data_IF_801696269707
#
_entry.id   IF_801696269707
#
_cell.length_a   1.000
_cell.length_b   1.000
_cell.length_c   1.000
_cell.angle_alpha   90.00
_cell.angle_beta   90.00
_cell.angle_gamma   90.00
#
_symmetry.space_group_name_H-M   'P 1'
#
loop_
_entity.id
_entity.type
_entity.pdbx_description
1 polymer ?
#
# COMPACT_ATOMS: atom_id res chain seq x y z
N UNK A 1 16.90 -7.41 -20.80
CA UNK A 1 17.58 -6.32 -21.20
C UNK A 1 19.26 -5.97 -20.61
N UNK A 2 20.23 -6.60 -21.42
CA UNK A 2 21.17 -6.72 -20.90
C UNK A 2 21.60 -5.65 -19.96
N UNK A 3 22.37 -6.15 -19.18
CA UNK A 3 23.07 -5.05 -18.37
C UNK A 3 24.44 -4.86 -18.83
N UNK A 4 24.58 -3.62 -19.22
CA UNK A 4 25.55 -2.96 -20.04
C UNK A 4 26.52 -2.78 -18.42
N UNK A 5 27.11 -3.60 -18.49
CA UNK A 5 28.06 -3.77 -16.79
C UNK A 5 29.49 -2.96 -17.86
N UNK A 6 29.46 -1.96 -17.91
CA UNK A 6 30.83 -0.85 -18.69
C UNK A 6 31.36 -1.06 -16.99
N UNK A 7 32.44 -2.13 -17.42
CA UNK A 7 33.55 -1.99 -16.74
C UNK A 7 34.61 -0.85 -16.68
N UNK A 8 34.20 0.11 -15.84
CA UNK A 8 34.83 0.78 -15.45
C UNK A 8 36.39 0.26 -14.80
N UNK A 9 36.65 0.29 -15.59
CA UNK A 9 38.52 -0.81 -15.08
C UNK A 9 39.13 0.66 -14.50
N UNK A 10 38.95 0.91 -13.31
CA UNK A 10 39.80 1.42 -12.35
C UNK A 10 41.18 1.08 -12.81
N UNK A 11 41.81 2.49 -12.69
CA UNK A 11 43.47 2.58 -13.79
C UNK A 11 43.80 1.06 -13.15
N UNK A 12 44.78 0.38 -14.25
CA UNK A 12 45.87 -0.53 -13.62
C UNK A 12 46.55 0.86 -13.04
N UNK A 13 46.78 0.15 -11.73
CA UNK A 13 47.21 0.80 -10.76
C UNK A 13 48.93 0.55 -10.84
N UNK A 14 49.35 2.33 -11.24
CA UNK A 14 50.96 2.06 -11.35
C UNK A 14 51.66 1.59 -10.48
N UNK A 15 50.86 0.95 -9.56
CA UNK A 15 51.57 0.30 -8.13
C UNK A 15 52.10 -1.54 -8.25
N UNK A 16 52.50 -1.87 -9.26
CA UNK A 16 53.20 -2.84 -9.99
C UNK A 16 54.32 -3.23 -10.05
N UNK A 17 55.46 -4.49 -10.33
CA UNK A 17 56.38 -4.91 -10.66
C UNK A 17 56.97 -4.22 -12.09
N UNK A 18 55.49 -3.77 -13.01
CA UNK A 18 55.89 -3.45 -14.02
C UNK A 18 56.29 -1.86 -14.08
N UNK A 19 55.56 -1.08 -13.50
CA UNK A 19 55.92 0.43 -13.16
C UNK A 19 57.59 0.40 -12.78
N UNK A 20 58.41 -0.38 -11.88
CA UNK A 20 59.33 -0.09 -11.80
C UNK A 20 60.09 -0.49 -13.30
N UNK A 21 59.82 -2.00 -13.96
CA UNK A 21 60.77 -1.80 -15.11
C UNK A 21 60.33 -0.57 -16.20
N UNK A 22 59.49 -0.37 -16.21
CA UNK A 22 59.04 1.14 -17.17
C UNK A 22 59.57 2.52 -16.70
N UNK A 23 60.20 2.67 -15.39
CA UNK A 23 61.14 3.78 -14.64
C UNK A 23 62.14 3.53 -14.88
N UNK A 24 62.88 2.08 -14.48
CA UNK A 24 64.22 1.29 -14.86
C UNK A 24 64.67 1.74 -16.65
N UNK A 25 63.57 1.60 -17.58
CA UNK A 25 63.40 1.27 -19.20
C UNK A 25 63.33 2.78 -19.44
N UNK A 26 62.98 3.52 -18.83
CA UNK A 26 62.80 5.25 -19.37
C UNK A 26 63.76 6.07 -18.87
N UNK A 27 64.38 5.72 -17.71
CA UNK A 27 65.39 6.07 -17.34
C UNK A 27 67.08 5.20 -18.07
N UNK A 28 66.90 4.27 -18.08
CA UNK A 28 67.93 4.13 -19.19
C UNK A 28 67.75 4.54 -20.63
N UNK A 29 66.79 4.66 -21.10
CA UNK A 29 66.63 5.34 -22.53
C UNK A 29 67.07 6.94 -22.58
N UNK A 30 66.83 7.71 -20.89
CA UNK A 30 67.35 9.06 -21.39
C UNK A 30 68.46 8.86 -20.94
N UNK A 31 69.53 7.83 -20.28
CA UNK A 31 71.40 7.64 -20.33
C UNK A 31 71.16 7.30 -21.77
N UNK A 32 70.89 6.46 -22.40
CA UNK A 32 71.24 6.04 -23.76
C UNK A 32 70.93 7.39 -24.78
N UNK A 33 69.78 8.19 -24.67
CA UNK A 33 69.99 9.17 -25.24
C UNK A 33 70.91 10.13 -25.29
N UNK A 34 71.12 10.38 -23.93
CA UNK A 34 72.63 11.30 -23.04
C UNK A 34 73.92 10.68 -23.76
N UNK A 35 73.94 9.46 -24.31
CA UNK A 35 75.41 8.99 -24.45
C UNK A 35 75.51 9.31 -25.91
N UNK A 36 74.25 9.29 -26.88
CA UNK A 36 74.36 9.31 -28.22
C UNK A 36 74.51 11.19 -28.73
N UNK A 37 73.82 12.03 -28.07
CA UNK A 37 73.71 13.26 -28.11
C UNK A 37 75.26 13.81 -27.52
N UNK A 38 75.63 13.01 -26.86
CA UNK A 38 77.30 13.86 -26.29
C UNK A 38 78.01 12.78 -25.12
N UNK A 39 79.01 11.82 -26.30
CA UNK A 39 79.71 11.06 -25.89
C UNK A 39 80.82 11.29 -24.80
N UNK A 40 80.71 12.52 -24.85
CA UNK A 40 82.32 13.06 -23.54
C UNK A 40 81.53 13.11 -22.46
N UNK A 41 79.89 13.30 -22.06
CA UNK A 41 79.12 13.85 -21.24
C UNK A 41 78.00 13.28 -20.88
N UNK A 42 77.42 12.03 -20.77
CA UNK A 42 76.07 11.09 -21.26
C UNK A 42 75.05 11.70 -20.09
N UNK A 43 75.36 12.31 -18.91
CA UNK A 43 74.46 12.86 -17.92
C UNK A 43 74.27 14.00 -18.15
N UNK A 44 75.44 15.20 -18.51
CA UNK A 44 75.16 16.34 -19.02
C UNK A 44 75.05 17.21 -17.60
N UNK A 45 76.62 16.84 -17.52
CA UNK A 45 77.08 17.17 -15.72
C UNK A 45 77.69 18.54 -15.89
N UNK A 46 78.07 18.61 -16.74
CA UNK A 46 78.71 19.73 -17.10
C UNK A 46 78.04 21.05 -17.86
N UNK A 47 76.90 20.82 -18.40
CA UNK A 47 76.48 21.87 -18.76
C UNK A 47 75.32 22.40 -17.43
N UNK A 48 75.65 23.64 -17.61
CA UNK A 48 74.64 24.82 -16.64
C UNK A 48 73.72 24.40 -16.22
N UNK A 49 72.49 23.69 -15.50
CA UNK A 49 71.83 23.69 -14.96
C UNK A 49 70.37 24.92 -14.85
N UNK A 50 69.46 25.22 -16.33
CA UNK A 50 68.72 26.36 -16.29
C UNK A 50 67.70 26.40 -15.20
N UNK A 51 67.55 26.99 -14.42
CA UNK A 51 66.66 27.10 -12.99
C UNK A 51 65.57 27.65 -13.62
N UNK A 52 65.41 28.56 -14.54
CA UNK A 52 64.18 29.32 -15.31
C UNK A 52 63.32 28.10 -15.54
N UNK A 53 63.79 27.16 -16.03
CA UNK A 53 62.61 25.86 -17.02
C UNK A 53 61.97 25.52 -15.70
N UNK A 54 61.75 25.44 -14.55
CA UNK A 54 60.84 25.70 -13.23
C UNK A 54 59.59 26.66 -13.25
N UNK A 55 59.64 27.68 -14.02
CA UNK A 55 58.65 28.58 -14.58
C UNK A 55 57.63 27.82 -14.95
N UNK A 56 57.95 27.57 -16.24
CA UNK A 56 56.72 26.82 -17.24
C UNK A 56 56.48 25.23 -16.95
N UNK A 57 57.59 24.54 -16.08
CA UNK A 57 57.01 23.12 -15.24
C UNK A 57 55.64 23.12 -14.19
N UNK A 58 55.97 24.91 -13.44
CA UNK A 58 55.15 24.83 -12.27
C UNK A 58 53.64 25.29 -12.43
N UNK A 59 53.90 26.18 -13.91
CA UNK A 59 52.95 26.64 -14.53
C UNK A 59 52.07 25.91 -15.14
N UNK A 60 52.93 25.12 -15.77
CA UNK A 60 52.02 23.72 -16.54
C UNK A 60 51.52 22.93 -15.52
N UNK A 61 52.03 22.57 -14.67
CA UNK A 61 51.32 21.65 -13.18
C UNK A 61 50.09 21.87 -12.56
N UNK A 62 50.05 23.42 -12.39
CA UNK A 62 49.24 24.20 -11.78
C UNK A 62 47.92 24.62 -13.19
N UNK A 63 48.33 24.90 -14.11
CA UNK A 63 47.51 25.55 -14.81
C UNK A 63 46.88 24.82 -16.05
N UNK A 64 47.72 23.75 -16.57
CA UNK A 64 47.62 23.17 -17.89
C UNK A 64 48.52 22.98 -19.07
N UNK A 65 48.49 22.54 -20.15
CA UNK A 65 49.16 22.70 -21.40
C UNK A 65 49.21 24.33 -21.86
N UNK A 66 47.83 24.40 -21.94
CA UNK A 66 48.37 26.29 -22.83
C UNK A 66 49.50 26.45 -21.75
N UNK A 67 49.03 26.77 -20.74
CA UNK A 67 49.39 28.08 -19.82
C UNK A 67 51.37 27.67 -19.51
N UNK A 68 51.63 26.29 -19.16
CA UNK A 68 52.73 26.03 -19.31
C UNK A 68 53.44 26.29 -20.85
N UNK A 69 52.98 25.75 -22.17
CA UNK A 69 52.74 26.67 -23.00
C UNK A 69 53.72 27.55 -23.32
N UNK A 70 52.87 28.76 -23.09
CA UNK A 70 52.78 30.36 -22.89
C UNK A 70 54.15 30.42 -22.28
N UNK A 71 54.09 30.09 -20.82
CA UNK A 71 55.28 30.32 -20.00
C UNK A 71 56.85 30.25 -21.03
N UNK A 72 56.62 28.99 -21.61
CA UNK A 72 57.86 28.50 -21.99
C UNK A 72 58.26 29.26 -23.27
N UNK A 73 57.65 29.76 -24.01
CA UNK A 73 57.45 30.21 -25.37
C UNK A 73 57.61 32.34 -24.69
N UNK A 74 57.12 32.33 -23.87
CA UNK A 74 57.78 34.24 -23.03
C UNK A 74 58.84 34.13 -23.11
N UNK A 75 59.31 33.03 -22.23
CA UNK A 75 60.97 32.66 -21.45
C UNK A 75 61.75 32.36 -22.89
N UNK A 76 61.38 31.76 -24.23
CA UNK A 76 62.31 31.75 -25.47
C UNK A 76 62.28 33.61 -25.66
N UNK A 77 61.05 34.16 -26.10
CA UNK A 77 61.03 34.81 -26.80
C UNK A 77 61.75 36.12 -25.92
N UNK A 78 61.90 36.09 -24.38
CA UNK A 78 62.78 37.32 -23.72
C UNK A 78 64.29 36.51 -23.91
N UNK A 79 64.87 35.45 -24.54
CA UNK A 79 66.15 35.02 -24.70
C UNK A 79 66.26 35.55 -26.44
N UNK A 80 65.22 35.74 -27.04
CA UNK A 80 65.71 36.33 -28.69
C UNK A 80 65.73 37.45 -28.37
N UNK A 81 64.68 38.39 -27.22
CA UNK A 81 65.17 39.52 -27.05
C UNK A 81 66.80 40.19 -26.57
N UNK A 82 66.89 39.41 -25.46
CA UNK A 82 68.30 39.06 -25.22
C UNK A 82 69.81 38.69 -26.01
N UNK A 83 69.32 38.14 -27.15
CA UNK A 83 69.99 37.73 -28.40
C UNK A 83 70.43 39.10 -29.07
N UNK A 84 69.02 39.89 -29.44
CA UNK A 84 68.88 40.85 -29.88
C UNK A 84 69.74 42.32 -29.70
N UNK A 85 69.97 42.26 -28.32
CA UNK A 85 70.77 43.54 -27.41
C UNK A 85 71.97 43.07 -27.49
N UNK A 86 72.57 42.06 -27.76
CA UNK A 86 73.92 42.03 -27.81
C UNK A 86 74.52 41.52 -26.40
N UNK A 87 73.89 41.17 -25.47
CA UNK A 87 74.25 40.27 -24.16
C UNK A 87 75.59 39.19 -24.79
N UNK A 88 76.49 39.09 -24.86
CA UNK A 88 77.28 38.11 -24.86
C UNK A 88 77.08 36.74 -24.54
N UNK A 89 76.75 36.64 -23.64
CA UNK A 89 76.20 35.22 -22.62
C UNK A 89 74.82 34.66 -23.24
N UNK A 90 74.04 35.56 -24.52
CA UNK A 90 73.15 34.83 -25.18
C UNK A 90 73.50 34.83 -26.66
N UNK A 91 74.64 34.78 -27.42
CA UNK A 91 74.65 34.76 -28.62
C UNK A 91 74.92 33.60 -28.61
N UNK A 92 75.98 32.85 -27.97
CA UNK A 92 75.91 31.21 -28.31
C UNK A 92 74.65 30.18 -27.78
N UNK A 93 73.87 30.64 -27.55
CA UNK A 93 72.77 29.00 -26.88
C UNK A 93 72.32 27.97 -27.67
N UNK A 94 72.59 26.94 -26.91
CA UNK A 94 71.88 25.60 -27.96
C UNK A 94 70.85 25.28 -28.15
N UNK A 95 70.90 25.02 -29.38
CA UNK A 95 69.24 25.16 -30.06
C UNK A 95 68.35 24.14 -29.11
N UNK A 96 68.72 23.04 -28.42
CA UNK A 96 68.31 22.09 -26.92
C UNK A 96 67.73 22.57 -26.48
N UNK A 97 68.24 23.97 -25.66
CA UNK A 97 67.39 24.51 -24.64
C UNK A 97 66.30 25.22 -25.01
N UNK A 98 66.03 25.20 -26.11
CA UNK A 98 64.60 26.14 -26.47
C UNK A 98 63.76 25.45 -26.65
N UNK A 99 63.78 23.64 -27.18
CA UNK A 99 63.44 23.00 -27.36
C UNK A 99 62.86 22.48 -26.15
N UNK A 100 63.89 21.45 -25.55
CA UNK A 100 63.54 21.61 -23.86
C UNK A 100 62.77 22.49 -23.10
N UNK A 101 62.86 23.72 -23.12
CA UNK A 101 61.61 24.47 -22.32
C UNK A 101 60.52 24.24 -22.85
N UNK A 102 60.48 24.62 -24.03
CA UNK A 102 59.31 23.90 -24.58
C UNK A 102 58.39 22.53 -24.52
N UNK A 103 59.30 21.93 -24.33
CA UNK A 103 58.65 20.20 -24.13
C UNK A 103 58.15 20.17 -22.56
N UNK A 104 59.51 20.47 -22.03
CA UNK A 104 58.90 20.32 -20.52
C UNK A 104 58.13 20.86 -20.09
N UNK A 105 57.39 22.31 -20.48
CA UNK A 105 56.27 22.99 -19.91
C UNK A 105 55.21 22.34 -20.86
N UNK A 106 55.07 21.59 -21.92
CA UNK A 106 54.11 20.83 -22.71
C UNK A 106 53.56 19.67 -22.03
N UNK A 107 54.87 19.04 -21.66
CA UNK A 107 54.63 17.66 -21.15
C UNK A 107 54.14 17.60 -19.93
N UNK A 108 54.15 18.37 -19.02
CA UNK A 108 53.87 18.21 -17.55
C UNK A 108 52.63 18.74 -17.83
N UNK A 109 52.29 20.14 -18.66
CA UNK A 109 50.89 20.14 -18.60
C UNK A 109 49.88 19.86 -19.57
N UNK A 110 50.41 18.88 -20.73
CA UNK A 110 49.09 17.82 -20.83
C UNK A 110 49.14 16.45 -19.95
N UNK A 111 50.16 16.31 -19.29
CA UNK A 111 49.60 15.25 -18.09
C UNK A 111 48.41 15.62 -16.96
N UNK A 112 48.69 17.12 -16.90
CA UNK A 112 48.03 17.75 -16.08
C UNK A 112 46.45 17.35 -16.23
N UNK A 113 46.35 17.89 -17.57
CA UNK A 113 45.41 18.04 -18.44
C UNK A 113 44.49 16.94 -19.03
N UNK A 114 45.32 16.14 -19.08
CA UNK A 114 44.92 13.99 -18.87
C UNK A 114 44.58 13.67 -17.50
N UNK A 115 45.03 14.31 -16.44
CA UNK A 115 44.44 13.71 -15.15
C UNK A 115 43.02 14.83 -14.57
N UNK A 116 42.92 15.60 -14.78
CA UNK A 116 42.02 16.54 -14.83
C UNK A 116 40.63 15.86 -15.22
N UNK A 117 40.98 15.81 -17.16
CA UNK A 117 40.31 15.56 -17.30
C UNK A 117 39.34 13.81 -17.14
N UNK A 118 40.07 12.94 -16.62
CA UNK A 118 40.26 11.91 -15.88
C UNK A 118 39.30 12.04 -14.67
N UNK A 119 39.72 13.36 -13.84
CA UNK A 119 39.09 12.98 -12.23
C UNK A 119 37.71 13.70 -12.79
N UNK A 120 37.22 15.11 -13.62
CA UNK A 120 36.00 14.93 -13.81
C UNK A 120 34.88 13.92 -14.47
N UNK A 121 35.28 13.20 -15.10
CA UNK A 121 35.03 12.00 -15.59
C UNK A 121 34.22 11.26 -14.09
N UNK A 122 35.54 10.86 -13.62
CA UNK A 122 35.16 10.01 -12.41
C UNK A 122 34.13 10.59 -11.37
N UNK A 123 34.13 11.96 -10.95
CA UNK A 123 33.62 12.48 -10.37
C UNK A 123 31.74 12.62 -10.98
N UNK A 124 31.84 13.01 -12.10
CA UNK A 124 30.49 12.62 -13.45
C UNK A 124 29.78 11.20 -12.72
N UNK A 125 30.98 10.26 -13.15
CA UNK A 125 30.24 8.87 -12.98
C UNK A 125 29.68 8.49 -11.52
N UNK A 126 30.13 9.24 -10.26
CA UNK A 126 29.88 9.20 -8.89
C UNK A 126 28.82 10.00 -9.00
N UNK A 127 28.59 11.04 -9.19
CA UNK A 127 27.08 11.56 -9.28
C UNK A 127 25.98 10.57 -9.49
N UNK A 128 25.94 10.17 -10.96
CA UNK A 128 25.31 9.68 -11.45
C UNK A 128 25.07 8.32 -10.40
N UNK A 129 26.13 7.97 -9.69
CA UNK A 129 25.84 6.66 -9.06
C UNK A 129 24.85 7.15 -7.87
N UNK A 130 25.17 8.23 -7.45
CA UNK A 130 24.86 8.88 -6.29
C UNK A 130 22.78 9.01 -6.58
N UNK A 131 22.84 9.75 -7.22
CA UNK A 131 21.26 10.29 -7.82
C UNK A 131 20.58 8.63 -8.41
N UNK A 132 21.34 7.61 -8.85
CA UNK A 132 20.50 6.66 -9.10
C UNK A 132 20.09 5.74 -7.57
N UNK A 133 21.45 5.75 -6.65
CA UNK A 133 20.58 5.15 -5.45
C UNK A 133 20.09 6.08 -4.68
N UNK A 134 19.73 7.46 -4.51
CA UNK A 134 18.30 7.68 -4.23
C UNK A 134 17.11 7.63 -4.56
N UNK A 135 17.73 7.52 -5.80
CA UNK A 135 15.91 7.54 -6.66
C UNK A 135 15.61 6.17 -6.39
N UNK A 136 16.06 4.72 -6.44
CA UNK A 136 16.06 3.37 -5.83
C UNK A 136 15.62 3.89 -4.37
N UNK A 137 16.01 4.79 -3.79
CA UNK A 137 16.11 4.42 -1.94
C UNK A 137 14.58 4.85 -2.22
N UNK A 138 13.65 6.09 -2.79
CA UNK A 138 12.89 6.78 -3.14
C UNK A 138 11.49 5.88 -3.61
N UNK A 139 12.19 4.91 -4.36
CA UNK A 139 11.12 4.35 -5.14
C UNK A 139 11.12 2.71 -3.82
N UNK A 140 11.92 2.87 -3.47
CA UNK A 140 11.75 1.53 -1.88
C UNK A 140 11.21 2.19 -0.89
N UNK A 141 11.31 3.18 -0.70
CA UNK A 141 10.38 3.79 0.88
C UNK A 141 9.10 3.96 0.44
N UNK A 142 8.72 4.57 -1.16
CA UNK A 142 7.12 4.90 -1.64
C UNK A 142 6.61 3.22 -1.35
N UNK A 143 7.13 2.41 -1.98
CA UNK A 143 6.30 1.13 -2.13
C UNK A 143 6.19 0.92 -0.49
N UNK A 144 7.13 0.82 0.27
CA UNK A 144 6.52 -0.44 1.55
C UNK A 144 6.05 1.04 2.62
N UNK A 145 5.52 2.21 2.01
CA UNK A 145 4.75 2.68 2.91
C UNK A 145 3.96 2.33 2.01
N UNK A 146 3.63 2.49 1.55
CA UNK A 146 2.03 1.49 -0.31
C UNK A 146 1.67 0.14 0.65
N UNK A 147 2.38 -0.94 0.94
CA UNK A 147 2.62 -1.91 1.45
C UNK A 147 1.70 -2.01 3.02
N UNK A 148 3.09 -0.81 3.77
CA UNK A 148 2.45 -0.69 5.27
C UNK A 148 0.58 -0.21 5.12
N UNK A 149 0.39 0.56 4.33
CA UNK A 149 -0.90 1.15 4.44
C UNK A 149 -1.93 -0.03 4.07
N UNK A 150 -1.46 -0.60 3.25
CA UNK A 150 -2.74 -1.92 2.55
C UNK A 150 -2.41 -2.98 3.59
N UNK A 151 -1.54 -3.06 4.60
CA UNK A 151 -1.29 -3.87 5.42
C UNK A 151 -2.20 -3.45 6.92
N UNK A 152 -2.22 -2.45 7.19
CA UNK A 152 -3.18 -1.72 8.04
C UNK A 152 -4.48 -1.77 7.61
N UNK A 153 -4.84 -1.15 6.33
CA UNK A 153 -6.32 -1.34 6.07
C UNK A 153 -6.76 -2.60 5.37
N UNK A 154 -6.25 -3.71 5.31
CA UNK A 154 -6.70 -4.70 5.13
C UNK A 154 -7.06 -5.54 7.18
N UNK A 155 -6.09 -4.91 7.67
CA UNK A 155 -6.24 -5.45 9.19
C UNK A 155 -7.39 -4.42 9.87
N UNK A 156 -7.30 -3.74 9.41
CA UNK A 156 -8.23 -2.67 10.21
C UNK A 156 -9.97 -2.48 9.76
N UNK A 157 -10.08 -2.65 8.41
CA UNK A 157 -11.37 -2.94 7.71
C UNK A 157 -12.24 -3.55 8.60
N UNK A 158 -12.35 -4.61 8.62
CA UNK A 158 -13.26 -5.60 9.52
C UNK A 158 -13.40 -5.39 10.84
N UNK A 159 -12.58 -4.75 11.99
CA UNK A 159 -12.97 -4.07 12.93
C UNK A 159 -13.20 -3.10 13.11
N UNK A 160 -13.17 -2.02 12.42
CA UNK A 160 -14.22 -1.24 11.58
C UNK A 160 -15.36 -0.97 11.37
N UNK A 161 -15.73 -1.37 10.71
CA UNK A 161 -16.94 -1.92 9.88
C UNK A 161 -17.48 -2.17 10.89
N UNK A 162 -17.69 -3.54 11.62
CA UNK A 162 -18.25 -4.14 12.95
C UNK A 162 -18.47 -3.15 14.09
N UNK A 163 -17.55 -1.74 13.87
CA UNK A 163 -17.81 -0.27 14.88
C UNK A 163 -18.91 0.15 14.48
N UNK A 164 -18.66 0.66 13.30
CA UNK A 164 -19.89 1.15 12.21
C UNK A 164 -21.07 0.63 12.32
N UNK A 165 -21.04 -0.37 12.10
CA UNK A 165 -22.62 -1.06 12.05
C UNK A 165 -23.30 -0.78 13.72
N UNK A 166 -22.40 -1.51 14.61
CA UNK A 166 -22.98 -0.57 16.07
C UNK A 166 -22.86 0.39 16.49
N UNK A 167 -22.22 1.48 15.98
CA UNK A 167 -22.78 2.94 16.31
C UNK A 167 -24.24 3.15 15.49
N UNK A 168 -24.59 2.90 14.44
CA UNK A 168 -26.18 2.64 13.87
C UNK A 168 -26.81 1.83 14.33
N UNK A 169 -26.99 0.85 14.72
CA UNK A 169 -27.58 -0.12 15.21
C UNK A 169 -28.05 0.63 16.58
N UNK A 170 -26.90 1.26 17.59
CA UNK A 170 -27.04 2.15 19.14
C UNK A 170 -27.90 3.03 18.37
N UNK A 171 -28.29 3.98 17.38
CA UNK A 171 -28.87 4.78 17.03
C UNK A 171 -30.38 4.41 16.91
N UNK A 172 -30.33 3.33 15.93
CA UNK A 172 -31.32 2.38 16.02
C UNK A 172 -32.80 2.06 17.11
N UNK A 173 -32.00 1.99 18.31
CA UNK A 173 -32.41 1.43 19.44
C UNK A 173 -32.90 2.69 20.26
N UNK A 174 -32.33 4.21 19.82
CA UNK A 174 -32.76 5.51 20.53
C UNK A 174 -34.31 5.98 19.76
N UNK A 175 -34.21 5.68 18.87
CA UNK A 175 -35.99 5.84 18.34
C UNK A 175 -36.89 5.31 18.86
N UNK A 176 -38.13 6.08 18.86
CA UNK A 176 -39.23 6.10 19.25
C UNK A 176 -40.17 5.40 18.69
N UNK A 177 -40.97 4.19 19.39
CA UNK A 177 -42.24 2.85 18.44
C UNK A 177 -42.77 3.64 17.72
N UNK A 178 -42.59 3.90 16.51
CA UNK A 178 -43.61 4.27 15.11
C UNK A 178 -43.09 5.40 14.13
N UNK A 179 -41.74 6.04 14.96
CA UNK A 179 -40.89 6.82 13.74
C UNK A 179 -40.51 5.66 12.52
N UNK A 180 -40.49 6.24 11.21
CA UNK A 180 -40.06 5.98 9.92
C UNK A 180 -38.07 5.48 10.33
N UNK A 181 -37.80 4.41 10.82
CA UNK A 181 -36.69 4.58 10.89
C UNK A 181 -35.71 4.23 10.18
N UNK A 182 -35.90 4.71 8.23
CA UNK A 182 -35.00 5.18 7.57
C UNK A 182 -34.57 6.33 7.05
N UNK A 183 -36.25 7.49 7.90
CA UNK A 183 -35.86 8.70 7.21
C UNK A 183 -35.30 9.14 8.84
N UNK A 184 -35.45 8.42 10.04
CA UNK A 184 -34.82 9.22 10.99
C UNK A 184 -33.14 8.58 10.93
N UNK A 185 -32.72 7.38 10.34
CA UNK A 185 -31.53 7.74 10.19
C UNK A 185 -31.04 7.79 8.91
N UNK A 186 -31.52 8.59 8.06
CA UNK A 186 -31.25 8.67 6.68
C UNK A 186 -29.69 9.35 6.07
N UNK A 187 -29.08 10.63 6.99
CA UNK A 187 -28.14 11.18 7.26
C UNK A 187 -26.86 10.56 8.11
N UNK A 188 -27.27 9.16 8.84
CA UNK A 188 -26.06 8.83 9.82
C UNK A 188 -25.44 7.48 8.72
N UNK A 189 -26.76 7.28 7.82
CA UNK A 189 -26.48 5.76 6.93
C UNK A 189 -25.69 6.25 5.77
N UNK A 190 -25.95 7.64 5.13
CA UNK A 190 -25.42 8.11 4.08
C UNK A 190 -23.89 8.59 4.38
N UNK A 191 -23.80 9.31 5.73
CA UNK A 191 -22.40 9.42 5.98
C UNK A 191 -21.64 8.24 6.25
N UNK A 192 -22.00 6.96 6.79
CA UNK A 192 -21.44 5.89 6.78
C UNK A 192 -20.95 5.38 5.44
N UNK A 193 -22.04 5.52 4.86
CA UNK A 193 -21.57 4.93 3.30
C UNK A 193 -20.37 6.20 2.69
N UNK A 194 -20.53 7.25 2.66
CA UNK A 194 -19.45 8.55 2.15
C UNK A 194 -18.44 8.23 2.83
N UNK A 195 -18.01 7.95 4.54
CA UNK A 195 -17.16 7.52 4.87
C UNK A 195 -16.36 6.42 4.20
N UNK A 196 -17.18 5.38 3.91
CA UNK A 196 -16.13 4.27 3.33
C UNK A 196 -16.27 4.36 1.55
N UNK A 197 -16.87 4.87 0.87
CA UNK A 197 -16.91 5.02 -0.55
C UNK A 197 -16.23 6.52 -0.78
N UNK A 198 -15.67 7.30 0.07
CA UNK A 198 -15.25 8.75 0.04
C UNK A 198 -16.17 9.52 -0.89
N UNK A 199 -17.99 9.56 -0.24
CA UNK A 199 -18.64 10.18 -1.76
C UNK A 199 -18.36 11.78 -1.21
N UNK A 200 -18.79 12.64 -2.58
CA UNK A 200 -18.69 14.12 -2.53
C UNK A 200 -20.24 14.49 -2.89
N UNK A 201 -20.60 13.90 -3.88
CA UNK A 201 -22.10 14.19 -3.93
C UNK A 201 -22.85 12.71 -4.40
N UNK A 202 -23.66 12.87 -3.20
CA UNK A 202 -25.06 11.15 -3.19
C UNK A 202 -26.33 11.47 -2.30
N UNK A 203 -27.00 11.38 -3.04
CA UNK A 203 -28.52 11.41 -2.03
C UNK A 203 -29.07 9.88 -1.89
N UNK A 204 -29.69 9.76 -0.72
CA UNK A 204 -30.06 8.25 -0.34
C UNK A 204 -31.76 8.76 -0.27
N UNK A 205 -32.49 7.19 -1.42
CA UNK A 205 -33.79 7.81 -1.82
C UNK A 205 -34.83 6.63 -1.68
N UNK A 206 -36.27 6.70 -0.92
CA UNK A 206 -36.49 5.96 0.05
C UNK A 206 -37.33 5.19 -1.47
N UNK A 207 -37.34 3.55 -1.52
CA UNK A 207 -37.95 3.00 -2.44
C UNK A 207 -39.58 2.17 -1.97
N UNK A 208 -40.31 2.58 -2.40
CA UNK A 208 -42.03 2.28 -2.46
C UNK A 208 -41.66 0.72 -3.17
N UNK A 209 -42.88 -0.19 -1.80
CA UNK A 209 -43.60 -1.37 -2.82
C UNK A 209 -43.58 -0.82 -4.21
N UNK A 210 -43.13 -1.98 -4.72
CA UNK A 210 -42.52 -2.21 -6.70
C UNK A 210 -42.08 -1.48 -6.96
N UNK A 211 -40.92 -1.45 -6.17
CA UNK A 211 -39.64 -0.64 -6.98
C UNK A 211 -39.25 0.91 -7.36
N UNK A 212 -40.49 1.64 -7.19
CA UNK A 212 -40.69 3.14 -7.07
C UNK A 212 -40.03 3.60 -6.32
N UNK A 213 -39.08 4.67 -6.85
CA UNK A 213 -37.95 5.77 -6.01
C UNK A 213 -38.66 6.54 -6.14
N UNK A 214 -38.26 7.82 -4.90
CA UNK A 214 -38.90 9.12 -4.37
C UNK A 214 -38.09 9.81 -5.10
N UNK A 215 -38.69 11.13 -5.77
CA UNK A 215 -37.92 12.36 -6.73
C UNK A 215 -36.71 13.17 -5.64
N UNK A 216 -36.72 12.81 -4.56
CA UNK A 216 -36.32 13.67 -3.52
C UNK A 216 -35.54 13.15 -2.57
N UNK A 217 -34.74 13.15 -2.16
CA UNK A 217 -33.76 12.31 -1.52
C UNK A 217 -34.48 12.41 0.35
N UNK A 218 -34.13 11.67 0.79
CA UNK A 218 -34.46 11.68 2.56
C UNK A 218 -33.04 12.30 2.85
N UNK A 219 -32.05 11.90 2.85
CA UNK A 219 -30.62 12.79 2.66
C UNK A 219 -29.86 12.82 1.56
N UNK A 220 -29.19 14.30 1.81
CA UNK A 220 -28.34 14.36 0.62
C UNK A 220 -27.13 14.94 1.38
N UNK A 221 -25.97 14.42 0.10
CA UNK A 221 -24.40 14.98 0.12
C UNK A 221 -24.22 15.92 -0.45
N UNK A 222 -23.66 17.41 -0.14
CA UNK A 222 -23.21 17.84 -1.51
C UNK A 222 -24.49 18.48 -1.78
N UNK A 223 -24.14 19.01 -3.49
CA UNK A 223 -25.11 19.81 -4.09
C UNK A 223 -25.54 18.43 -4.95
N UNK A 224 -26.93 17.69 -4.13
CA UNK A 224 -27.29 16.80 -5.05
C UNK A 224 -28.36 16.90 -5.52
N UNK A 225 -28.28 17.37 -6.95
CA UNK A 225 -29.58 17.04 -7.67
C UNK A 225 -31.30 16.14 -7.39
N UNK A 226 -32.35 16.77 -7.81
CA UNK A 226 -33.36 15.94 -7.35
C UNK A 226 -33.29 14.99 -8.52
N UNK A 227 -33.91 13.70 -8.24
CA UNK A 227 -33.81 12.41 -9.18
C UNK A 227 -33.96 12.00 -10.58
N UNK A 228 -33.77 11.90 -11.56
CA UNK A 228 -34.36 12.05 -13.00
C UNK A 228 -35.30 10.83 -12.92
N UNK A 229 -36.57 11.07 -13.38
CA UNK A 229 -37.64 9.69 -13.44
C UNK A 229 -36.98 9.36 -14.69
N UNK A 230 -36.76 8.03 -14.53
CA UNK A 230 -36.27 7.01 -15.52
C UNK A 230 -34.91 7.04 -15.70
N UNK A 231 -33.88 7.45 -14.59
CA UNK A 231 -32.41 6.99 -14.42
C UNK A 231 -32.20 5.66 -14.89
N UNK A 232 -31.48 5.34 -16.11
CA UNK A 232 -31.08 3.76 -16.49
C UNK A 232 -30.24 3.23 -15.36
N UNK A 233 -29.29 4.11 -14.41
CA UNK A 233 -28.54 2.82 -13.58
C UNK A 233 -29.49 2.79 -12.42
N UNK A 234 -30.30 3.40 -12.04
CA UNK A 234 -31.02 3.42 -11.01
C UNK A 234 -32.26 2.44 -10.76
N UNK A 235 -32.93 2.25 -12.65
CA UNK A 235 -34.17 0.85 -12.79
C UNK A 235 -32.80 -0.25 -12.91
N UNK A 236 -31.90 -0.10 -13.33
CA UNK A 236 -30.78 -1.55 -13.70
C UNK A 236 -30.22 -1.81 -12.25
N UNK A 237 -29.99 -1.16 -11.35
CA UNK A 237 -29.85 -1.45 -9.76
C UNK A 237 -30.83 -2.26 -9.38
N UNK A 238 -32.33 -1.51 -9.07
CA UNK A 238 -33.18 -2.09 -8.65
C UNK A 238 -34.24 -3.28 -9.07
N UNK A 239 -33.89 -3.23 -10.90
CA UNK A 239 -34.11 -4.82 -11.31
C UNK A 239 -33.15 -5.77 -10.58
N UNK A 240 -32.02 -5.98 -10.98
CA UNK A 240 -30.74 -6.38 -10.41
C UNK A 240 -31.12 -7.10 -8.74
N UNK A 241 -31.28 -5.72 -7.95
CA UNK A 241 -31.09 -6.00 -6.82
C UNK A 241 -29.51 -6.11 -6.20
N UNK A 242 -28.45 -5.59 -7.48
CA UNK A 242 -27.14 -5.40 -7.37
C UNK A 242 -26.94 -3.95 -7.25
N UNK A 243 -25.38 -3.72 -6.52
CA UNK A 243 -24.75 -2.39 -6.83
C UNK A 243 -24.23 -1.91 -8.84
N UNK A 244 -24.87 -1.14 -9.19
CA UNK A 244 -24.60 -1.00 -10.35
C UNK A 244 -23.88 -0.13 -11.01
N UNK A 245 -22.45 0.28 -11.22
CA UNK A 245 -21.78 1.37 -11.77
C UNK A 245 -21.88 1.49 -12.93
N UNK A 246 -21.19 3.11 -13.34
CA UNK A 246 -20.91 3.33 -14.83
C UNK A 246 -19.50 2.52 -15.23
N UNK A 247 -18.97 2.24 -16.29
CA UNK A 247 -17.72 2.10 -16.14
C UNK A 247 -16.41 2.88 -16.34
N UNK A 248 -15.18 2.87 -16.26
CA UNK A 248 -14.53 3.74 -16.01
C UNK A 248 -14.02 5.00 -17.23
N UNK A 249 -14.41 3.99 -18.13
CA UNK A 249 -14.20 4.51 -19.85
C UNK A 249 -15.03 5.35 -20.18
N UNK A 250 -16.47 5.11 -19.48
CA UNK A 250 -17.37 5.93 -19.93
C UNK A 250 -17.41 7.13 -18.77
N UNK A 251 -16.92 7.09 -17.22
CA UNK A 251 -16.82 8.10 -16.52
C UNK A 251 -15.82 9.06 -16.99
N UNK A 252 -15.12 8.91 -17.73
CA UNK A 252 -13.59 9.68 -18.07
C UNK A 252 -14.21 10.55 -19.01
N UNK A 253 -14.72 10.11 -20.08
CA UNK A 253 -15.48 10.66 -21.18
C UNK A 253 -16.73 11.50 -21.17
N UNK A 254 -17.10 11.48 -19.56
CA UNK A 254 -18.22 12.11 -19.39
C UNK A 254 -19.83 11.65 -20.40
N UNK A 255 -19.62 10.72 -21.15
CA UNK A 255 -20.69 10.73 -22.12
C UNK A 255 -21.71 9.66 -21.26
N UNK A 256 -21.57 9.49 -19.32
CA UNK A 256 -23.06 8.93 -18.88
C UNK A 256 -24.20 10.19 -18.75
N UNK A 257 -23.87 11.05 -19.00
CA UNK A 257 -24.87 11.57 -18.82
C UNK A 257 -26.04 12.25 -19.46
N UNK A 258 -26.29 11.30 -20.39
CA UNK A 258 -26.87 11.30 -21.60
C UNK A 258 -27.89 10.00 -20.70
N UNK A 259 -27.38 9.22 -20.30
CA UNK A 259 -28.23 8.05 -19.32
C UNK A 259 -28.55 8.23 -18.11
N UNK A 260 -27.59 8.82 -17.21
CA UNK A 260 -27.60 8.31 -16.02
C UNK A 260 -26.83 9.84 -15.24
N UNK A 261 -27.62 9.91 -14.24
CA UNK A 261 -26.94 11.45 -13.29
C UNK A 261 -25.81 10.75 -12.28
N UNK A 262 -25.92 9.42 -12.03
CA UNK A 262 -25.04 8.64 -11.38
C UNK A 262 -23.82 7.78 -11.98
N UNK A 263 -22.90 7.86 -11.13
CA UNK A 263 -21.58 7.39 -11.39
C UNK A 263 -21.47 5.55 -10.61
N UNK A 264 -22.38 5.28 -9.64
CA UNK A 264 -22.62 4.19 -8.95
C UNK A 264 -24.36 4.72 -7.99
N UNK A 265 -24.70 3.49 -8.46
CA UNK A 265 -26.25 2.93 -7.40
C UNK A 265 -26.22 2.17 -6.71
N UNK A 266 -26.64 2.30 -5.02
CA UNK A 266 -26.18 0.78 -4.61
C UNK A 266 -27.45 0.67 -3.77
N UNK A 267 -28.30 -0.44 -4.04
CA UNK A 267 -29.58 -0.71 -2.92
C UNK A 267 -29.03 -1.06 -1.81
N UNK A 268 -30.17 -0.98 -0.57
CA UNK A 268 -30.16 -1.41 0.65
C UNK A 268 -31.05 -2.33 0.22
N UNK A 269 -30.90 -3.31 0.20
CA UNK A 269 -31.74 -4.74 0.13
C UNK A 269 -31.26 -5.55 1.42
N UNK A 270 -32.58 -6.23 2.11
CA UNK A 270 -32.48 -7.03 3.40
C UNK A 270 -32.35 -8.32 2.98
N UNK A 271 -32.19 -9.18 3.62
CA UNK A 271 -32.48 -10.79 3.21
C UNK A 271 -33.51 -11.68 3.02
N UNK A 272 -34.22 -10.96 2.98
CA UNK A 272 -35.70 -10.97 2.65
C UNK A 272 -35.65 -10.95 1.26
N UNK A 273 -35.08 -9.64 0.40
CA UNK A 273 -34.90 -9.58 -1.13
C UNK A 273 -35.40 -7.61 -1.29
N UNK A 274 -36.10 -7.62 -0.22
CA UNK A 274 -37.01 -6.28 -0.29
C UNK A 274 -35.86 -5.53 -0.02
N UNK A 275 -36.48 -4.41 -1.24
CA UNK A 275 -35.11 -2.82 -1.37
C UNK A 275 -35.73 -2.16 -0.21
N UNK A 276 -34.95 -1.05 0.71
CA UNK A 276 -35.76 0.22 1.22
C UNK A 276 -35.16 1.10 0.73
N UNK A 277 -34.20 1.30 0.21
CA UNK A 277 -33.31 2.33 -0.26
C UNK A 277 -32.68 2.11 -1.06
N UNK A 278 -32.20 2.94 -1.82
CA UNK A 278 -31.17 3.32 -2.75
C UNK A 278 -30.04 4.74 -2.70
N UNK A 279 -28.92 4.51 -2.46
CA UNK A 279 -28.24 5.38 -2.96
C UNK A 279 -27.70 5.56 -4.38
N UNK A 280 -27.82 7.36 -4.68
CA UNK A 280 -27.27 7.55 -5.88
C UNK A 280 -26.29 8.31 -5.45
N UNK A 281 -25.02 7.77 -6.31
CA UNK A 281 -23.76 8.76 -5.84
C UNK A 281 -23.52 8.97 -7.21
N UNK A 282 -23.49 10.18 -7.01
CA UNK A 282 -23.34 11.73 -8.51
C UNK A 282 -21.87 11.95 -8.62
N UNK A 283 -21.14 12.12 -7.55
CA UNK A 283 -19.66 12.06 -7.48
C UNK A 283 -18.77 11.21 -6.59
N UNK A 284 -17.56 10.67 -6.90
CA UNK A 284 -16.69 9.75 -5.89
C UNK A 284 -15.34 10.55 -6.84
N UNK A 285 -14.04 10.11 -6.29
CA UNK A 285 -12.53 10.33 -6.37
C UNK A 285 -12.53 8.89 -7.20
N UNK A 286 -11.61 8.92 -8.18
CA UNK A 286 -11.50 7.71 -9.15
C UNK A 286 -10.68 6.95 -8.24
N UNK A 287 -10.06 7.05 -7.56
CA UNK A 287 -9.02 6.39 -6.74
C UNK A 287 -10.15 5.43 -5.65
N UNK A 288 -11.02 5.96 -5.18
CA UNK A 288 -12.18 5.40 -4.68
C UNK A 288 -13.27 4.33 -5.52
N UNK A 289 -13.09 4.84 -7.07
CA UNK A 289 -13.91 4.13 -7.86
C UNK A 289 -13.29 2.25 -8.06
N UNK A 290 -12.86 1.23 -7.58
CA UNK A 290 -12.94 0.29 -7.42
C UNK A 290 -13.58 -1.19 -7.43
N UNK A 291 -13.64 -2.39 -7.60
CA UNK A 291 -14.28 -3.47 -6.92
C UNK A 291 -14.16 -3.67 -5.78
N UNK A 292 -13.31 -3.27 -4.72
CA UNK A 292 -13.00 -3.34 -3.40
C UNK A 292 -13.92 -2.82 -2.37
N UNK A 293 -13.91 -0.74 -2.92
CA UNK A 293 -14.53 -0.01 -2.50
C UNK A 293 -16.04 -0.76 -3.03
N UNK A 294 -16.76 -0.81 -4.08
CA UNK A 294 -17.56 -1.22 -4.57
C UNK A 294 -18.44 -1.92 -3.66
N UNK A 295 -17.70 -3.18 -3.59
CA UNK A 295 -18.21 -4.59 -2.87
C UNK A 295 -18.46 -4.07 -1.23
N UNK A 296 -17.35 -3.55 -0.53
CA UNK A 296 -17.36 -2.74 1.16
C UNK A 296 -18.84 -1.91 0.74
N UNK A 297 -19.25 -1.12 0.45
CA UNK A 297 -20.51 -0.62 -0.10
C UNK A 297 -21.45 -1.27 -0.01
N UNK A 298 -22.06 -2.45 -0.99
CA UNK A 298 -22.86 -3.67 -1.00
C UNK A 298 -22.71 -4.44 0.53
N UNK A 299 -21.70 -4.77 0.89
CA UNK A 299 -21.84 -5.49 2.16
C UNK A 299 -22.66 -4.43 3.24
N UNK A 300 -22.23 -2.90 3.50
CA UNK A 300 -22.45 -2.11 4.35
C UNK A 300 -23.98 -1.57 4.22
N UNK A 301 -24.26 -1.93 3.04
CA UNK A 301 -25.92 -1.45 2.69
C UNK A 301 -27.00 -2.83 2.60
N UNK A 302 -26.07 -3.69 2.68
CA UNK A 302 -26.74 -4.95 3.16
C UNK A 302 -27.33 -5.11 4.58
N UNK A 303 -26.52 -4.99 5.41
CA UNK A 303 -26.33 -5.18 6.79
C UNK A 303 -26.95 -4.13 7.17
N UNK A 304 -26.91 -2.83 6.71
CA UNK A 304 -27.49 -1.61 7.14
C UNK A 304 -29.41 -1.88 6.84
N UNK A 305 -29.21 -2.41 5.63
CA UNK A 305 -30.92 -2.86 5.23
C UNK A 305 -31.58 -4.44 6.02
N UNK A 306 -30.95 -4.47 6.70
CA UNK A 306 -31.40 -5.73 8.05
C UNK A 306 -31.73 -5.14 9.11
N UNK A 307 -30.56 -4.25 9.78
CA UNK A 307 -30.75 -3.51 11.06
C UNK A 307 -32.17 -2.62 10.80
N UNK A 308 -32.52 -1.89 10.17
CA UNK A 308 -34.04 -1.22 9.47
C UNK A 308 -35.08 -2.48 9.48
N UNK A 309 -35.01 -3.58 9.18
CA UNK A 309 -36.09 -4.12 8.49
C UNK A 309 -36.34 -5.09 9.81
N UNK A 310 -35.50 -4.90 10.96
CA UNK A 310 -35.97 -5.82 12.14
C UNK A 310 -37.06 -5.30 12.70
N UNK A 311 -37.67 -4.45 12.59
CA UNK A 311 -39.45 -3.45 13.15
C UNK A 311 -40.08 -4.38 12.00
N UNK A 312 -40.24 -5.01 10.94
CA UNK A 312 -41.43 -5.37 10.38
C UNK A 312 -41.68 -7.12 10.22
N UNK A 313 -40.52 -7.90 11.67
CA UNK A 313 -40.86 -9.16 11.52
C UNK A 313 -42.03 -9.38 12.77
N UNK A 314 -43.22 -9.48 11.42
CA UNK A 314 -44.14 -10.29 12.40
C UNK A 314 -44.45 -11.26 11.60
N UNK A 315 -44.36 -12.21 12.16
CA UNK A 315 -44.78 -14.13 11.77
C UNK A 315 -43.88 -14.90 11.07
N UNK A 316 -42.47 -14.93 11.29
CA UNK A 316 -42.70 -16.50 10.62
C UNK A 316 -41.70 -17.60 11.91
N UNK A 317 -41.58 -17.41 13.47
CA UNK A 317 -40.88 -18.07 14.17
C UNK A 317 -41.58 -17.63 15.18
N UNK A 318 -42.38 -18.85 16.03
CA UNK A 318 -42.90 -18.33 17.75
C UNK A 318 -41.83 -17.09 18.85
N UNK A 319 -40.63 -17.32 18.47
CA UNK A 319 -39.21 -16.74 19.07
C UNK A 319 -38.97 -15.85 17.79
N UNK A 320 -38.96 -14.43 18.16
CA UNK A 320 -38.33 -13.39 17.79
C UNK A 320 -36.77 -12.97 17.70
N UNK A 321 -35.96 -13.76 18.77
CA UNK A 321 -34.67 -14.10 19.41
C UNK A 321 -34.55 -15.23 17.49
N UNK A 322 -34.86 -16.16 18.05
CA UNK A 322 -34.67 -16.94 16.61
C UNK A 322 -34.45 -16.65 15.35
N UNK A 323 -35.69 -15.91 15.22
CA UNK A 323 -35.99 -14.98 13.76
C UNK A 323 -34.76 -14.44 13.54
N UNK A 324 -34.58 -13.20 14.52
CA UNK A 324 -33.29 -12.48 14.34
C UNK A 324 -31.85 -12.87 13.98
N UNK A 325 -31.41 -14.27 15.36
CA UNK A 325 -30.18 -15.07 14.22
C UNK A 325 -30.51 -15.64 13.04
N UNK A 326 -31.25 -15.87 12.76
CA UNK A 326 -31.72 -16.76 11.63
C UNK A 326 -31.52 -15.80 10.20
N UNK A 327 -31.38 -14.56 10.40
CA UNK A 327 -31.78 -13.13 9.63
C UNK A 327 -29.97 -12.60 9.46
N UNK A 328 -29.31 -13.05 10.77
CA UNK A 328 -27.90 -12.86 10.14
C UNK A 328 -27.57 -14.12 10.15
N UNK A 329 -27.60 -14.97 10.14
CA UNK A 329 -26.98 -16.18 10.05
C UNK A 329 -26.71 -16.41 7.94
N UNK A 330 -28.27 -16.18 7.56
CA UNK A 330 -28.11 -15.63 6.00
C UNK A 330 -27.18 -14.68 5.59
N UNK A 331 -27.45 -13.62 6.41
CA UNK A 331 -26.53 -12.70 5.96
C UNK A 331 -25.47 -12.59 5.51
N UNK A 332 -24.60 -13.69 6.95
CA UNK A 332 -23.10 -14.21 6.85
C UNK A 332 -22.81 -15.31 6.02
N UNK A 333 -23.60 -15.97 5.26
CA UNK A 333 -23.57 -16.20 4.06
C UNK A 333 -23.70 -15.69 2.78
N UNK A 334 -24.57 -14.99 2.65
CA UNK A 334 -24.37 -13.92 1.37
C UNK A 334 -22.84 -13.14 1.34
N UNK A 335 -22.31 -12.66 2.89
CA UNK A 335 -21.19 -12.28 2.69
C UNK A 335 -20.62 -12.65 2.27
N UNK A 336 -20.31 -13.91 2.86
CA UNK A 336 -19.05 -14.99 2.10
C UNK A 336 -19.27 -15.62 1.36
N UNK A 337 -19.83 -15.60 0.31
CA UNK A 337 -20.31 -16.18 -0.92
C UNK A 337 -19.99 -14.65 -2.00
N UNK A 338 -20.43 -13.72 -1.30
CA UNK A 338 -20.95 -12.80 -2.33
C UNK A 338 -19.00 -11.83 -2.02
N UNK A 339 -18.84 -11.87 -1.25
CA UNK A 339 -17.44 -10.70 -0.56
C UNK A 339 -16.69 -11.46 0.15
N UNK A 340 -16.31 -12.46 0.18
CA UNK A 340 -15.37 -13.24 0.62
C UNK A 340 -14.89 -12.96 1.91
N UNK A 341 -15.86 -12.40 2.72
CA UNK A 341 -16.14 -12.10 4.25
C UNK A 341 -16.25 -13.26 5.29
N UNK A 342 -15.30 -13.85 6.26
CA UNK A 342 -15.64 -14.81 7.28
C UNK A 342 -16.50 -14.94 8.46
N UNK A 343 -17.19 -15.38 8.91
CA UNK A 343 -17.98 -15.39 10.04
C UNK A 343 -17.65 -16.49 10.33
N UNK A 344 -17.95 -16.95 12.39
CA UNK A 344 -17.74 -18.55 12.54
C UNK A 344 -19.16 -18.54 13.20
N UNK A 345 -19.55 -19.28 13.51
CA UNK A 345 -20.67 -20.09 14.19
C UNK A 345 -20.19 -21.23 15.67
N UNK A 346 -20.50 -21.11 16.53
CA UNK A 346 -20.13 -21.65 18.00
C UNK A 346 -21.27 -22.64 18.20
N UNK A 347 -21.09 -23.57 18.56
CA UNK A 347 -22.20 -24.00 19.30
C UNK A 347 -21.47 -24.80 20.28
N UNK A 348 -22.28 -23.72 21.51
CA UNK A 348 -22.04 -24.91 23.46
C UNK A 348 -22.87 -25.50 23.60
N UNK A 349 -22.51 -26.84 23.53
CA UNK A 349 -23.43 -28.05 24.08
C UNK A 349 -23.07 -28.31 25.83
N UNK A 350 -24.17 -27.98 26.38
CA UNK A 350 -23.98 -28.05 27.96
C UNK A 350 -24.87 -29.10 28.69
N UNK A 351 -23.74 -29.91 28.88
CA UNK A 351 -24.22 -31.12 29.66
C UNK A 351 -24.53 -30.78 31.14
N UNK A 352 -25.92 -31.80 31.21
CA UNK A 352 -26.24 -31.38 32.67
C UNK A 352 -24.91 -31.84 33.89
N UNK A 353 -25.22 -30.38 34.55
CA UNK A 353 -23.93 -30.43 35.73
C UNK A 353 -24.85 -29.05 36.66
N UNK A 354 -23.87 -29.49 38.06
CA UNK A 354 -24.23 -28.34 38.89
C UNK A 354 -24.01 -27.00 38.91
N UNK A 355 -23.19 -26.30 37.52
CA UNK A 355 -22.87 -25.47 36.82
C UNK A 355 -22.77 -25.34 35.54
N UNK A 356 -24.34 -25.98 35.59
CA UNK A 356 -24.99 -25.95 33.89
C UNK A 356 -25.79 -24.23 33.62
N UNK A 357 -26.77 -23.60 34.59
CA UNK A 357 -27.16 -22.81 34.62
C UNK A 357 -26.55 -21.71 34.31
N UNK A 358 -25.15 -21.95 35.79
CA UNK A 358 -24.57 -20.99 35.66
C UNK A 358 -23.35 -20.50 34.82
N UNK A 359 -23.01 -21.80 34.19
CA UNK A 359 -22.11 -21.24 32.78
C UNK A 359 -22.86 -20.62 31.41
N UNK A 360 -24.05 -21.47 31.62
CA UNK A 360 -25.25 -20.86 30.62
C UNK A 360 -25.09 -19.11 30.37
N UNK A 361 -25.23 -18.40 31.74
CA UNK A 361 -25.52 -16.94 31.57
C UNK A 361 -24.09 -16.22 31.60
N UNK A 362 -22.79 -17.16 31.97
CA UNK A 362 -21.45 -16.85 31.46
C UNK A 362 -21.40 -16.65 30.26
N UNK A 363 -21.89 -17.47 29.46
CA UNK A 363 -21.72 -17.60 27.58
C UNK A 363 -22.51 -16.42 27.09
N UNK A 364 -23.91 -16.28 28.33
CA UNK A 364 -24.73 -15.19 27.47
C UNK A 364 -24.10 -13.65 27.85
N UNK A 365 -23.58 -13.39 29.12
CA UNK A 365 -23.09 -12.37 29.54
C UNK A 365 -22.03 -11.81 28.43
N UNK A 366 -21.25 -13.17 28.08
CA UNK A 366 -19.99 -12.55 26.97
C UNK A 366 -19.98 -12.00 26.03
N UNK A 367 -21.78 -11.79 25.50
CA UNK A 367 -21.92 -11.41 24.50
C UNK A 367 -21.37 -10.21 24.00
N UNK A 368 -21.19 -9.44 22.82
CA UNK A 368 -20.15 -8.56 22.79
C UNK A 368 -20.33 -7.96 21.15
N UNK A 369 -20.86 -6.65 21.20
CA UNK A 369 -20.74 -5.81 20.08
C UNK A 369 -21.97 -6.58 18.97
N UNK A 370 -21.67 -6.97 17.98
CA UNK A 370 -22.36 -7.58 16.93
C UNK A 370 -22.56 -9.11 17.21
N UNK A 371 -22.22 -9.57 18.04
CA UNK A 371 -21.90 -11.20 18.06
C UNK A 371 -23.69 -11.34 18.80
N UNK A 372 -24.37 -12.59 18.23
CA UNK A 372 -25.39 -12.92 18.43
C UNK A 372 -25.26 -14.15 18.43
N UNK A 373 -26.34 -14.50 19.95
CA UNK A 373 -26.57 -15.56 20.86
C UNK A 373 -27.99 -16.29 20.74
N UNK A 374 -27.93 -17.36 20.64
CA UNK A 374 -29.34 -17.99 20.86
C UNK A 374 -29.55 -19.09 21.36
N UNK A 375 -30.33 -19.00 22.67
CA UNK A 375 -30.71 -19.98 23.19
C UNK A 375 -31.33 -21.72 22.96
N UNK A 376 -31.05 -22.70 22.84
CA UNK A 376 -31.89 -23.73 22.02
C UNK A 376 -31.60 -24.78 23.08
N UNK A 377 -32.75 -25.45 22.76
CA UNK A 377 -32.59 -27.02 24.19
C UNK A 377 -32.80 -28.37 22.56
N UNK A 378 -31.69 -28.60 22.65
CA UNK A 378 -31.57 -30.09 21.58
C UNK A 378 -32.36 -30.90 22.48
N UNK A 379 -32.03 -32.27 21.60
CA UNK A 379 -32.06 -33.92 22.06
C UNK A 379 -31.05 -34.04 23.58
N UNK A 380 -29.98 -33.58 23.59
CA UNK A 380 -28.72 -33.36 24.62
C UNK A 380 -28.74 -32.60 25.60
N UNK A 381 -29.42 -32.00 25.10
CA UNK A 381 -29.71 -30.51 26.65
C UNK A 381 -29.73 -29.14 26.38
N UNK A 382 -29.16 -27.99 26.86
CA UNK A 382 -28.96 -26.81 26.80
C UNK A 382 -28.35 -26.16 25.60
N UNK A 383 -28.47 -25.48 25.28
CA UNK A 383 -27.25 -25.39 23.61
C UNK A 383 -27.34 -23.72 23.88
N UNK A 384 -26.08 -23.29 23.48
CA UNK A 384 -26.14 -21.85 23.36
C UNK A 384 -25.40 -21.46 22.01
N UNK A 385 -25.90 -21.31 20.91
CA UNK A 385 -25.55 -20.86 19.34
C UNK A 385 -25.24 -19.57 19.53
N UNK A 386 -23.88 -19.05 18.97
CA UNK A 386 -22.89 -17.96 19.19
C UNK A 386 -22.69 -17.92 18.06
N UNK A 387 -23.06 -16.43 16.86
CA UNK A 387 -22.56 -15.85 15.60
C UNK A 387 -21.42 -14.90 15.81
N UNK A 388 -20.47 -15.29 15.51
CA UNK A 388 -19.74 -14.17 14.95
C UNK A 388 -19.76 -13.50 13.72
N UNK A 389 -20.60 -12.31 13.49
CA UNK A 389 -20.63 -12.58 11.88
C UNK A 389 -19.22 -11.75 11.50
N UNK A 390 -18.69 -11.30 10.08
CA UNK A 390 -17.55 -10.23 9.93
C UNK A 390 -16.13 -10.78 10.99
N UNK A 391 -15.98 -11.86 11.18
CA UNK A 391 -14.88 -12.74 12.00
C UNK A 391 -14.34 -13.57 11.20
N UNK A 392 -12.93 -13.12 11.19
CA UNK A 392 -12.11 -14.26 10.71
C UNK A 392 -11.48 -15.37 11.33
N UNK A 393 -11.06 -16.80 11.36
CA UNK A 393 -10.79 -17.95 11.68
C UNK A 393 -9.95 -17.68 13.41
N UNK A 394 -9.21 -16.31 12.90
CA UNK A 394 -8.23 -15.95 14.43
C UNK A 394 -9.03 -15.21 15.00
N UNK A 395 -10.03 -14.28 14.74
CA UNK A 395 -10.94 -13.30 15.56
C UNK A 395 -11.50 -14.40 16.30
N UNK A 396 -12.00 -15.82 15.75
CA UNK A 396 -13.01 -16.71 16.75
C UNK A 396 -11.75 -17.28 18.03
N UNK A 397 -10.44 -17.30 17.48
CA UNK A 397 -9.46 -17.97 18.37
C UNK A 397 -9.45 -16.98 19.74
N UNK A 398 -9.46 -15.70 19.30
CA UNK A 398 -9.62 -14.70 20.31
C UNK A 398 -10.73 -15.16 21.05
N UNK A 399 -11.63 -14.71 20.72
CA UNK A 399 -13.25 -15.07 21.25
C UNK A 399 -13.04 -16.36 22.32
N UNK A 400 -12.56 -17.46 21.73
CA UNK A 400 -12.86 -18.36 23.00
C UNK A 400 -11.54 -17.95 23.86
N UNK A 401 -10.48 -17.74 24.11
CA UNK A 401 -9.74 -17.00 24.40
C UNK A 401 -10.27 -16.34 25.72
N UNK A 402 -10.72 -15.39 25.58
CA UNK A 402 -11.58 -14.19 26.05
C UNK A 402 -12.91 -15.38 27.11
N UNK A 403 -13.26 -16.42 26.02
CA UNK A 403 -14.23 -16.83 27.09
C UNK A 403 -13.68 -18.02 28.23
N UNK A 404 -12.44 -18.50 27.81
CA UNK A 404 -11.84 -19.02 28.63
C UNK A 404 -11.21 -17.96 29.98
N UNK A 405 -10.79 -16.98 29.74
CA UNK A 405 -10.79 -16.01 30.89
C UNK A 405 -12.15 -15.97 31.73
N UNK A 406 -12.69 -15.67 31.32
CA UNK A 406 -14.15 -15.90 32.06
C UNK A 406 -14.58 -16.65 33.01
N UNK A 407 -14.07 -17.91 31.88
CA UNK A 407 -14.55 -19.23 33.13
C UNK A 407 -13.67 -19.61 33.84
N UNK A 408 -11.81 -19.31 33.50
CA UNK A 408 -10.91 -19.00 35.23
C UNK A 408 -10.90 -18.19 36.00
N UNK A 409 -11.79 -17.05 35.77
CA UNK A 409 -12.11 -15.94 36.51
C UNK A 409 -13.25 -16.50 37.98
N UNK A 410 -14.16 -16.65 36.94
CA UNK A 410 -15.85 -17.56 38.27
C UNK A 410 -15.77 -18.57 38.48
N UNK A 411 -15.45 -19.80 37.43
CA UNK A 411 -15.08 -20.86 38.27
C UNK A 411 -13.62 -21.27 38.60
N UNK A 412 -12.45 -20.73 38.60
CA UNK A 412 -10.78 -21.03 38.86
C UNK A 412 -10.09 -21.21 37.86
N UNK A 413 -9.27 -21.26 38.26
CA UNK A 413 -7.70 -21.46 37.03
C UNK A 413 -7.77 -22.16 36.25
N UNK A 414 -7.84 -23.94 36.92
CA UNK A 414 -8.06 -25.23 36.84
C UNK A 414 -9.32 -25.38 35.43
N UNK A 415 -10.49 -25.11 35.73
CA UNK A 415 -11.33 -25.28 34.98
C UNK A 415 -11.08 -24.64 33.76
N UNK A 416 -11.46 -25.43 32.60
CA UNK A 416 -12.21 -25.70 31.61
C UNK A 416 -13.58 -25.65 31.20
N UNK A 417 -13.93 -24.81 29.40
CA UNK A 417 -15.18 -25.22 29.29
C UNK A 417 -15.04 -26.33 29.18
N UNK A 418 -14.17 -27.79 28.74
CA UNK A 418 -14.54 -29.37 28.55
C UNK A 418 -14.57 -30.01 29.83
N UNK A 419 -13.87 -29.45 30.86
CA UNK A 419 -13.70 -29.75 32.26
C UNK A 419 -15.35 -29.66 33.12
N UNK A 420 -16.05 -28.55 32.55
CA UNK A 420 -17.62 -27.89 33.26
C UNK A 420 -18.31 -28.86 32.29
N UNK A 421 -18.24 -29.78 31.44
CA UNK A 421 -19.24 -30.00 31.09
C UNK A 421 -19.53 -29.87 29.51
N UNK A 422 -19.19 -28.35 28.96
CA UNK A 422 -19.69 -28.19 27.55
C UNK A 422 -18.57 -28.70 26.60
N UNK A 423 -19.36 -28.49 25.26
CA UNK A 423 -19.01 -29.45 24.16
C UNK A 423 -18.48 -28.05 23.05
N UNK A 424 -17.76 -27.75 22.55
CA UNK A 424 -17.68 -26.41 21.64
C UNK A 424 -17.38 -27.47 20.60
N UNK A 425 -18.69 -27.05 19.48
CA UNK A 425 -18.47 -27.11 18.21
C UNK A 425 -18.18 -25.80 17.49
N UNK A 426 -17.46 -25.61 16.33
CA UNK A 426 -17.34 -24.56 15.48
C UNK A 426 -18.01 -24.81 13.96
N UNK A 427 -18.74 -23.81 13.45
CA UNK A 427 -18.32 -24.08 11.83
C UNK A 427 -17.81 -22.84 11.15
N UNK A 428 -16.86 -22.83 10.63
CA UNK A 428 -16.28 -21.76 10.05
C UNK A 428 -17.27 -21.42 8.38
N UNK A 429 -17.73 -19.66 8.27
CA UNK A 429 -18.42 -19.39 7.12
C UNK A 429 -17.77 -18.45 6.24
N UNK A 430 -17.11 -19.29 5.38
CA UNK A 430 -16.35 -19.09 4.67
C UNK A 430 -16.40 -19.02 2.83
N UNK A 431 -16.21 -18.64 2.24
CA UNK A 431 -16.63 -18.63 0.36
C UNK A 431 -17.39 -19.97 -0.09
N UNK A 432 -16.56 -20.55 -0.15
CA UNK A 432 -16.69 -22.19 -0.10
C UNK A 432 -18.18 -22.81 1.10
N UNK A 433 -18.72 -22.49 1.54
CA UNK A 433 -19.38 -22.68 2.65
C UNK A 433 -20.65 -23.03 2.03
N UNK A 434 -21.29 -24.05 2.23
CA UNK A 434 -22.70 -24.56 1.27
C UNK A 434 -23.66 -24.51 2.89
N UNK A 435 -24.71 -23.75 2.07
CA UNK A 435 -26.09 -24.01 3.07
C UNK A 435 -26.24 -25.55 3.30
N UNK A 436 -26.14 -26.58 2.71
CA UNK A 436 -25.92 -27.89 2.95
C UNK A 436 -25.38 -28.44 4.19
N UNK A 437 -24.12 -28.15 4.08
CA UNK A 437 -23.22 -27.77 5.45
C UNK A 437 -23.27 -27.44 6.52
N UNK A 438 -23.38 -25.93 6.11
CA UNK A 438 -24.35 -25.39 7.53
C UNK A 438 -25.46 -26.64 8.03
N UNK A 439 -26.35 -26.55 7.09
CA UNK A 439 -27.58 -27.72 7.83
C UNK A 439 -27.39 -28.78 8.16
N UNK A 440 -26.05 -29.65 8.13
CA UNK A 440 -25.52 -30.50 8.43
C UNK A 440 -25.11 -30.23 9.69
N UNK A 441 -24.34 -29.06 10.41
CA UNK A 441 -24.02 -28.71 11.10
C UNK A 441 -24.71 -28.36 12.26
N UNK A 442 -25.81 -27.26 12.03
CA UNK A 442 -26.65 -27.30 12.73
C UNK A 442 -27.68 -28.54 13.12
N UNK A 443 -28.21 -29.09 12.22
CA UNK A 443 -29.89 -30.21 12.54
C UNK A 443 -28.98 -31.52 13.18
N UNK A 444 -27.75 -31.77 12.41
CA UNK A 444 -26.98 -33.42 12.81
C UNK A 444 -26.28 -33.14 13.59
N UNK A 445 -25.37 -32.37 13.79
CA UNK A 445 -23.92 -32.30 14.64
C UNK A 445 -24.66 -31.59 15.98
N UNK A 446 -25.10 -30.63 15.73
CA UNK A 446 -26.05 -29.99 17.09
C UNK A 446 -27.37 -30.87 17.71
N UNK A 447 -28.12 -31.69 16.44
CA UNK A 447 -29.24 -31.82 17.40
C UNK A 447 -30.38 -30.98 17.11
N UNK A 448 -30.35 -29.73 16.73
CA UNK A 448 -31.10 -28.97 16.28
C UNK A 448 -32.36 -28.99 15.09
N UNK A 449 -33.78 -28.37 15.40
CA UNK A 449 -34.58 -28.80 14.24
C UNK A 449 -34.44 -26.89 13.21
N UNK A 450 -35.50 -27.49 12.20
CA UNK A 450 -35.63 -26.46 11.46
C UNK A 450 -36.65 -25.15 11.98
N UNK A 451 -37.34 -25.69 12.98
CA UNK A 451 -37.90 -24.68 13.75
C UNK A 451 -37.61 -23.75 14.87
N UNK A 452 -36.57 -24.26 14.84
CA UNK A 452 -35.29 -23.51 16.27
C UNK A 452 -34.49 -22.57 15.18
N UNK A 453 -33.91 -23.27 14.23
CA UNK A 453 -32.79 -21.89 13.08
C UNK A 453 -33.43 -22.04 11.33
N UNK A 454 -33.79 -21.25 10.93
CA UNK A 454 -34.17 -21.50 9.49
C UNK A 454 -33.25 -20.54 9.08
N UNK A 455 -32.44 -21.63 7.89
CA UNK A 455 -31.70 -21.57 6.63
C UNK A 455 -31.61 -21.32 5.59
#
# INVERSE_FOLDING_TARGET
MDSAHKDFTLAPRATGPVSWLETLGLSGLALGLGYWLSPQDPLLVNETFPWLVLAPLLLGMRYGFLRGLISAVLLVLALFIYRSSGLEAYQEVPASFIVGMLIAGMLVGEYRDIWVRRLERLDMANDYRQLRLDEFTRAHYILRISHDRLEKRVAGNDQSLRSSLLDLRSKLRGLHQGDDALAALSEPILNLLSQYGSFRVAGLYPVSPGAKVGVAPLSALGACKPMQVDDLLVRLCLERGELVSVRETLLERDEHREHTQFQACIPLIDTEGRALAVVGVEQMPFFSFNERTLSLLTILAGHIADLLSSEHHVLRLDDSDAQHFSQHVKRCLIDARSHTLDAVLFAFEISPSAHANELQRLIEDSQRGLDLQLKVTSARGASVLVLLPLTSPDGAQGYLQRLHGLVSERFGLEQSLELLGVRTRSYDIGASSDSAALRHFLFNECALNDQQVAI
#
